data_IF_000595339193
#
_entry.id   IF_000595339193
#
_cell.length_a   1.000
_cell.length_b   1.000
_cell.length_c   1.000
_cell.angle_alpha   90.00
_cell.angle_beta   90.00
_cell.angle_gamma   90.00
#
_symmetry.space_group_name_H-M   'P 1'
#
loop_
_entity.id
_entity.type
_entity.pdbx_description
1 polymer ?
#
# COMPACT_ATOMS: atom_id res chain seq x y z
N UNK A 1 -15.09 25.52 -8.77
CA UNK A 1 -15.05 25.24 -9.66
C UNK A 1 -14.09 26.26 -10.57
N UNK A 2 -12.81 26.26 -10.60
CA UNK A 2 -12.63 27.10 -11.40
C UNK A 2 -13.09 26.96 -13.43
N UNK A 3 -13.34 28.66 -13.51
CA UNK A 3 -14.30 27.99 -14.38
C UNK A 3 -13.02 28.12 -16.33
N UNK A 4 -11.85 28.35 -16.07
CA UNK A 4 -10.85 27.72 -16.83
C UNK A 4 -10.15 26.59 -16.94
N UNK A 5 -10.17 25.83 -15.81
CA UNK A 5 -9.33 24.57 -15.80
C UNK A 5 -10.29 23.14 -14.87
N UNK A 6 -11.81 23.66 -14.79
CA UNK A 6 -12.79 22.90 -14.22
C UNK A 6 -12.09 22.22 -12.65
N UNK A 7 -11.23 22.24 -12.42
CA UNK A 7 -10.34 22.23 -10.93
C UNK A 7 -11.32 22.57 -9.87
N UNK A 8 -11.35 22.09 -9.15
CA UNK A 8 -11.99 22.04 -7.42
C UNK A 8 -10.44 22.53 -6.23
N UNK A 9 -10.06 23.72 -6.42
CA UNK A 9 -9.42 23.96 -5.63
C UNK A 9 -9.67 23.95 -3.97
N UNK A 10 -9.35 23.38 -3.38
CA UNK A 10 -9.17 22.73 -2.22
C UNK A 10 -8.42 22.38 -1.38
N UNK A 11 -8.65 22.31 0.06
CA UNK A 11 -7.28 21.88 1.01
C UNK A 11 -7.12 20.16 0.60
N UNK A 12 -7.37 19.43 0.24
CA UNK A 12 -7.30 18.30 -0.13
C UNK A 12 -6.64 18.13 -1.82
N UNK A 13 -6.51 19.50 -2.43
CA UNK A 13 -5.93 19.53 -3.53
C UNK A 13 -4.49 18.85 -3.86
N UNK A 14 -4.39 17.99 -4.87
CA UNK A 14 -2.63 17.59 -4.82
C UNK A 14 -2.39 16.54 -3.43
N UNK A 15 -3.21 16.36 -2.72
CA UNK A 15 -3.14 15.76 -1.32
C UNK A 15 -2.95 13.74 -1.71
N UNK A 16 -2.80 13.48 -0.42
CA UNK A 16 -3.41 11.89 -0.95
C UNK A 16 -5.23 12.01 -0.64
N UNK A 17 -5.58 12.52 -0.12
CA UNK A 17 -7.38 12.98 0.43
C UNK A 17 -7.82 13.29 -0.73
N UNK A 18 -7.22 13.55 -1.82
CA UNK A 18 -8.02 13.92 -2.85
C UNK A 18 -9.07 13.45 -3.72
N UNK A 19 -10.02 13.97 -4.21
CA UNK A 19 -11.06 12.92 -4.62
C UNK A 19 -11.85 12.32 -3.21
N UNK A 20 -11.43 11.91 -2.47
CA UNK A 20 -12.19 11.49 -0.98
C UNK A 20 -12.95 12.23 -0.52
N UNK A 21 -14.47 11.33 -0.46
CA UNK A 21 -15.52 11.90 -0.03
C UNK A 21 -15.57 11.20 1.92
N UNK A 22 -14.65 10.67 1.97
CA UNK A 22 -14.19 10.17 3.97
C UNK A 22 -13.70 11.54 4.55
N UNK A 23 -14.28 12.43 5.48
CA UNK A 23 -13.86 12.62 6.29
C UNK A 23 -12.22 13.12 6.61
N UNK A 24 -11.82 14.43 6.57
CA UNK A 24 -10.35 14.58 6.96
C UNK A 24 -10.40 14.09 8.38
N UNK A 25 -11.12 13.39 9.58
CA UNK A 25 -11.21 13.37 10.82
C UNK A 25 -11.08 11.77 10.57
N UNK A 26 -11.75 10.77 9.98
CA UNK A 26 -11.39 9.27 9.70
C UNK A 26 -10.17 9.22 8.90
N UNK A 27 -9.85 9.96 7.88
CA UNK A 27 -8.07 9.67 7.27
C UNK A 27 -7.22 9.62 8.13
N UNK A 28 -7.55 10.62 9.18
CA UNK A 28 -6.05 10.76 10.27
C UNK A 28 -6.12 9.75 11.35
N UNK A 29 -7.28 9.06 11.62
CA UNK A 29 -8.03 8.27 12.34
C UNK A 29 -7.25 6.94 11.79
N UNK A 30 -7.33 6.66 10.46
CA UNK A 30 -7.25 5.23 9.40
C UNK A 30 -5.77 5.13 9.69
N UNK A 31 -5.08 6.54 9.20
CA UNK A 31 -3.43 6.69 9.61
C UNK A 31 -2.67 6.05 10.98
N UNK A 32 -3.06 6.25 11.99
CA UNK A 32 -2.99 6.13 13.49
C UNK A 32 -3.22 4.83 13.54
N UNK A 33 -4.06 4.15 12.90
CA UNK A 33 -4.69 2.81 13.75
C UNK A 33 -4.30 1.67 12.52
N UNK A 34 -3.87 2.42 11.47
CA UNK A 34 -3.88 1.15 10.12
C UNK A 34 -2.40 0.44 10.60
N UNK A 35 -1.70 0.47 11.30
CA UNK A 35 -0.28 -0.24 11.73
C UNK A 35 -0.61 -1.54 12.37
N UNK A 36 -1.56 -1.41 13.15
CA UNK A 36 -1.79 -2.13 14.50
C UNK A 36 -3.40 -2.77 14.53
N UNK A 37 -4.11 -2.80 13.56
CA UNK A 37 -5.40 -3.02 13.20
C UNK A 37 -5.77 -3.29 12.06
N UNK A 38 -6.81 -4.21 12.34
CA UNK A 38 -6.77 -4.58 10.85
C UNK A 38 -8.24 -4.28 9.87
N UNK A 39 -8.24 -4.12 8.56
CA UNK A 39 -9.12 -2.89 7.40
C UNK A 39 -10.53 -3.52 8.13
N UNK A 40 -10.88 -4.71 8.60
CA UNK A 40 -12.54 -4.94 8.84
C UNK A 40 -12.65 -3.97 9.90
N UNK A 41 -11.58 -4.00 11.10
CA UNK A 41 -12.20 -3.54 12.15
C UNK A 41 -11.85 -2.30 12.01
N UNK A 42 -11.22 -1.31 11.43
CA UNK A 42 -11.31 -0.03 10.64
C UNK A 42 -12.20 0.54 9.99
N UNK A 43 -13.03 -0.74 9.15
CA UNK A 43 -14.80 -0.16 8.41
C UNK A 43 -15.37 -0.04 9.26
N UNK A 44 -15.45 -0.79 10.52
CA UNK A 44 -16.77 -0.93 11.84
C UNK A 44 -16.56 0.34 11.80
N UNK A 45 -15.25 0.36 12.87
CA UNK A 45 -15.08 1.29 14.10
C UNK A 45 -15.42 3.01 12.99
N UNK A 46 -14.46 3.03 12.16
CA UNK A 46 -14.84 4.50 11.28
C UNK A 46 -16.40 4.38 10.68
N UNK A 47 -17.33 3.84 10.77
CA UNK A 47 -18.54 3.60 9.62
C UNK A 47 -18.22 3.93 8.41
N UNK A 48 -17.40 3.19 7.82
CA UNK A 48 -17.36 3.28 6.10
C UNK A 48 -17.46 1.78 5.59
N UNK A 49 -17.46 2.33 4.11
CA UNK A 49 -17.82 0.62 3.56
C UNK A 49 -16.87 -0.31 3.46
N UNK A 50 -16.32 -1.23 3.78
CA UNK A 50 -15.01 -2.28 3.75
C UNK A 50 -14.44 -1.98 2.48
N UNK A 51 -15.21 -1.38 1.37
CA UNK A 51 -14.43 -1.30 0.12
C UNK A 51 -13.52 0.10 0.18
N UNK A 52 -14.40 1.14 0.87
CA UNK A 52 -13.64 2.46 1.13
C UNK A 52 -12.30 2.09 1.76
N UNK A 53 -12.77 1.63 2.69
CA UNK A 53 -11.75 1.36 4.03
C UNK A 53 -10.49 0.41 3.07
N UNK A 54 -10.44 -0.78 2.60
CA UNK A 54 -9.62 -1.13 2.03
C UNK A 54 -8.84 -0.43 0.66
N UNK A 55 -9.86 0.51 -0.32
CA UNK A 55 -8.94 1.51 -0.88
C UNK A 55 -8.17 2.63 -0.28
N UNK A 56 -8.26 3.00 0.83
CA UNK A 56 -7.75 4.23 1.47
C UNK A 56 -6.41 3.68 2.30
N UNK A 57 -7.03 2.43 3.18
CA UNK A 57 -5.44 1.68 3.13
C UNK A 57 -4.62 1.60 2.43
N UNK A 58 -4.47 1.21 1.31
CA UNK A 58 -3.83 1.04 -0.21
C UNK A 58 -3.41 2.02 0.02
N UNK A 59 -4.29 3.45 -0.46
CA UNK A 59 -3.26 4.59 -0.49
C UNK A 59 -2.84 5.14 0.84
N UNK A 60 -2.75 5.02 1.61
CA UNK A 60 -2.08 4.95 3.04
C UNK A 60 -0.81 4.57 2.26
N UNK A 61 -0.39 3.10 2.52
CA UNK A 61 0.66 2.05 2.41
C UNK A 61 1.29 2.27 0.65
N UNK A 62 1.02 2.95 -0.05
CA UNK A 62 1.33 3.14 -1.16
C UNK A 62 2.73 4.71 -1.44
N UNK A 63 1.49 5.25 -0.31
CA UNK A 63 2.89 6.49 0.01
C UNK A 63 3.69 6.01 0.64
N UNK A 64 3.52 5.53 2.37
CA UNK A 64 4.55 4.90 2.36
C UNK A 64 5.71 4.19 2.18
N UNK A 65 5.27 3.40 1.11
CA UNK A 65 6.41 2.63 0.65
C UNK A 65 6.86 3.10 -0.57
N UNK A 66 6.24 4.67 -1.02
CA UNK A 66 7.08 4.86 -1.93
C UNK A 66 7.96 5.93 -1.03
N UNK A 67 7.92 6.16 0.21
CA UNK A 67 8.93 6.75 0.68
C UNK A 67 9.87 5.78 1.82
N UNK A 68 9.58 4.94 1.80
CA UNK A 68 10.51 3.83 2.67
C UNK A 68 11.13 2.85 1.78
N UNK A 69 10.98 2.83 0.10
CA UNK A 69 12.02 2.79 -1.02
C UNK A 69 13.24 3.48 -1.04
N UNK A 70 12.72 4.67 -0.57
CA UNK A 70 13.74 5.61 -0.79
C UNK A 70 15.22 5.40 0.04
N UNK A 71 14.85 4.58 1.27
CA UNK A 71 15.68 4.24 2.67
C UNK A 71 17.06 3.58 1.93
N UNK A 72 18.26 4.05 2.09
CA UNK A 72 19.21 2.77 1.64
C UNK A 72 19.19 2.43 3.14
N UNK A 73 19.40 1.33 3.54
CA UNK A 73 19.75 0.48 5.11
C UNK A 73 21.38 0.97 5.00
N UNK A 74 22.22 1.56 6.03
CA UNK A 74 23.21 1.63 6.38
C UNK A 74 23.89 0.90 7.78
N UNK A 75 24.90 0.35 7.45
CA UNK A 75 25.48 -0.22 8.67
C UNK A 75 26.07 -1.92 8.78
N UNK A 76 26.33 -2.36 9.72
CA UNK A 76 26.39 -3.57 9.62
C UNK A 76 24.66 -4.43 9.85
N UNK A 77 24.28 -4.43 8.79
CA UNK A 77 22.98 -4.96 8.81
C UNK A 77 22.70 -6.39 8.88
N UNK A 78 22.09 -6.81 9.64
CA UNK A 78 21.74 -8.19 10.14
C UNK A 78 19.95 -8.53 9.01
N UNK A 79 20.10 -9.23 8.24
CA UNK A 79 18.98 -9.36 7.39
C UNK A 79 18.91 -10.32 7.61
N UNK A 80 17.16 -10.38 8.48
CA UNK A 80 16.60 -11.71 8.92
C UNK A 80 15.65 -11.65 7.48
N UNK A 81 14.86 -12.86 7.22
CA UNK A 81 14.06 -13.38 6.31
C UNK A 81 13.11 -14.68 6.39
N UNK A 82 12.24 -14.20 6.77
CA UNK A 82 10.95 -15.13 8.11
C UNK A 82 10.55 -16.42 7.12
N UNK A 83 10.32 -15.59 5.72
CA UNK A 83 9.32 -16.51 5.11
C UNK A 83 9.86 -16.02 3.95
N UNK A 84 10.70 -17.49 2.79
CA UNK A 84 10.77 -17.08 1.36
C UNK A 84 10.02 -18.32 0.41
N UNK A 85 8.88 -18.03 -0.25
CA UNK A 85 8.69 -19.03 -1.25
C UNK A 85 9.38 -19.55 -2.59
N UNK A 86 9.78 -20.48 -2.80
CA UNK A 86 10.92 -20.73 -3.80
C UNK A 86 9.63 -21.91 -4.45
N UNK A 87 8.99 -21.30 -5.79
CA UNK A 87 8.72 -22.24 -6.27
C UNK A 87 9.69 -23.27 -7.12
N UNK A 88 9.71 -24.54 -7.05
CA UNK A 88 10.67 -25.72 -7.52
C UNK A 88 9.59 -25.62 -9.10
N UNK A 89 10.49 -25.48 -10.17
CA UNK A 89 9.58 -25.41 -11.30
C UNK A 89 9.34 -26.90 -11.62
N UNK A 90 8.40 -27.22 -12.88
CA UNK A 90 7.65 -28.12 -13.34
C UNK A 90 8.18 -29.44 -12.50
N UNK A 91 8.19 -29.90 -12.00
CA UNK A 91 8.57 -32.11 -11.55
C UNK A 91 8.22 -32.74 -12.74
N UNK A 92 8.85 -33.01 -14.11
CA UNK A 92 8.75 -33.40 -14.61
C UNK A 92 8.77 -33.09 -16.09
N UNK A 93 10.07 -32.83 -16.77
CA UNK A 93 10.21 -32.98 -18.25
C UNK A 93 11.83 -33.58 -18.12
N UNK A 94 11.50 -34.69 -18.12
CA UNK A 94 12.74 -35.50 -18.78
C UNK A 94 13.56 -35.58 -19.85
N UNK A 95 13.52 -34.50 -20.25
CA UNK A 95 14.11 -34.19 -21.63
C UNK A 95 14.91 -32.90 -21.84
N UNK A 96 16.01 -32.85 -21.05
CA UNK A 96 17.05 -31.55 -21.00
C UNK A 96 18.26 -32.05 -21.19
N UNK A 97 18.88 -32.65 -22.16
CA UNK A 97 20.18 -32.91 -22.45
C UNK A 97 20.62 -31.82 -21.94
N UNK A 98 21.84 -31.14 -21.18
CA UNK A 98 23.01 -30.52 -20.48
C UNK A 98 23.15 -29.51 -21.81
N UNK A 99 22.72 -28.40 -22.24
CA UNK A 99 23.83 -27.43 -22.43
C UNK A 99 25.16 -27.41 -22.22
N UNK A 100 26.34 -28.01 -22.33
CA UNK A 100 27.37 -27.69 -22.39
C UNK A 100 27.86 -26.37 -22.22
N UNK A 101 28.36 -25.05 -21.56
CA UNK A 101 29.38 -24.21 -22.05
C UNK A 101 30.74 -24.78 -20.51
#
# INVERSE_FOLDING_TARGET
>A
MCKHCEKTFNVKTKTIFENSKIPLQKWFTMIALLGTNSILFLSEFLNIAYSNADRTAKKIRSVISVEEGKRILHGDIELEIDEMYISSGQKGEKNLYCATE
#
